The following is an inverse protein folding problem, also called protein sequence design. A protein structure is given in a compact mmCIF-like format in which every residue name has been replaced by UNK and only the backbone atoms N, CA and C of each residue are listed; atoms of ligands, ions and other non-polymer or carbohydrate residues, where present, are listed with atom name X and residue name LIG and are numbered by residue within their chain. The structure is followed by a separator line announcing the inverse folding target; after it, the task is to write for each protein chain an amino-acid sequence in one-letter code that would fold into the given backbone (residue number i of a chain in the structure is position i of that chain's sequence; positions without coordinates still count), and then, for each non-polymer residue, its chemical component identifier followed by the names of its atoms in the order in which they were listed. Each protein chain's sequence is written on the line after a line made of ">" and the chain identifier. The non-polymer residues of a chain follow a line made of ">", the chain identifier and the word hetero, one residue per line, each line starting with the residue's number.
data_IF_334293761854
#
_entry.id   IF_334293761854
#
_cell.length_a   1.000
_cell.length_b   1.000
_cell.length_c   1.000
_cell.angle_alpha   90.00
_cell.angle_beta   90.00
_cell.angle_gamma   90.00
#
_symmetry.space_group_name_H-M   'P 1'
#
loop_
_entity.id
_entity.type
_entity.pdbx_description
1 polymer ?
#
# COMPACT_ATOMS: atom_id res chain seq x y z
N UNK A 1 -26.33 36.15 -48.97
CA UNK A 1 -25.95 34.36 -47.99
C UNK A 1 -25.05 34.40 -47.19
N UNK A 2 -26.12 34.41 -45.74
CA UNK A 2 -25.06 34.07 -44.43
C UNK A 2 -23.93 33.22 -44.56
N UNK A 3 -22.67 33.44 -44.27
CA UNK A 3 -21.53 32.77 -44.25
C UNK A 3 -21.72 32.25 -42.45
N UNK A 4 -22.36 31.83 -41.76
CA UNK A 4 -22.52 31.08 -40.58
C UNK A 4 -21.38 31.28 -39.85
N UNK A 5 -21.24 32.22 -38.65
CA UNK A 5 -19.71 31.95 -37.60
C UNK A 5 -20.54 31.04 -36.75
N UNK A 6 -19.97 30.14 -37.13
CA UNK A 6 -19.69 28.91 -36.16
C UNK A 6 -18.72 28.90 -35.47
N UNK A 7 -18.44 29.54 -34.52
CA UNK A 7 -17.38 29.84 -33.42
C UNK A 7 -17.10 28.58 -33.04
N UNK A 8 -16.03 28.07 -33.51
CA UNK A 8 -15.33 26.70 -33.28
C UNK A 8 -14.72 26.98 -32.06
N UNK A 9 -15.60 26.79 -30.84
CA UNK A 9 -15.34 27.15 -29.65
C UNK A 9 -14.29 25.85 -28.94
N UNK A 10 -13.14 25.92 -29.32
CA UNK A 10 -12.01 24.90 -28.43
C UNK A 10 -12.14 25.38 -26.98
N UNK A 11 -13.10 25.82 -26.38
CA UNK A 11 -12.78 25.39 -25.05
C UNK A 11 -12.01 24.84 -24.58
N UNK A 12 -10.08 25.23 -24.71
CA UNK A 12 -9.39 24.05 -24.40
C UNK A 12 -10.10 23.08 -22.59
N UNK A 13 -10.04 22.23 -23.37
CA UNK A 13 -10.80 20.97 -21.77
C UNK A 13 -9.56 21.35 -20.91
N UNK A 14 -10.01 21.87 -19.85
CA UNK A 14 -9.11 22.03 -18.57
C UNK A 14 -8.24 20.89 -18.29
N UNK A 15 -7.19 20.53 -18.87
CA UNK A 15 -6.09 19.41 -19.13
C UNK A 15 -6.00 19.51 -17.34
N UNK A 16 -6.61 18.57 -16.88
CA UNK A 16 -6.17 18.27 -15.02
C UNK A 16 -5.26 17.83 -14.97
N UNK A 17 -3.65 18.71 -14.54
CA UNK A 17 -2.79 18.55 -13.94
C UNK A 17 -2.37 17.08 -12.78
N UNK A 18 -1.85 16.48 -13.57
CA UNK A 18 -1.54 15.20 -12.11
C UNK A 18 -1.44 16.14 -11.12
N UNK A 19 -0.96 15.45 -9.77
CA UNK A 19 -0.67 15.88 -8.32
C UNK A 19 0.55 15.04 -8.75
N UNK A 20 1.85 15.88 -7.91
CA UNK A 20 2.77 15.11 -7.87
C UNK A 20 2.68 14.53 -6.35
N UNK A 21 2.09 14.84 -5.39
CA UNK A 21 2.07 14.34 -4.20
C UNK A 21 1.11 12.63 -4.43
N UNK A 22 0.20 12.69 -5.18
CA UNK A 22 -0.70 11.80 -5.21
C UNK A 22 -0.24 10.45 -6.01
N UNK A 23 0.81 11.06 -7.23
CA UNK A 23 1.60 9.64 -7.80
C UNK A 23 2.57 9.37 -6.31
N UNK A 24 3.18 10.36 -5.93
CA UNK A 24 4.31 9.81 -4.85
C UNK A 24 3.54 8.98 -3.65
N UNK A 25 2.57 8.99 -3.01
CA UNK A 25 1.59 8.22 -2.50
C UNK A 25 1.33 6.59 -3.00
N UNK A 26 0.41 7.06 -4.54
CA UNK A 26 0.69 5.84 -4.99
C UNK A 26 1.51 4.85 -5.07
N UNK A 27 2.82 4.78 -5.41
CA UNK A 27 4.33 4.30 -5.75
C UNK A 27 4.47 3.92 -4.51
N UNK A 28 4.83 5.00 -3.44
CA UNK A 28 4.87 4.19 -2.20
C UNK A 28 3.96 3.28 -1.26
N UNK A 29 2.37 3.63 -1.35
CA UNK A 29 1.58 2.61 -1.33
C UNK A 29 1.92 0.98 -1.91
N UNK A 30 2.37 1.60 -3.15
CA UNK A 30 2.78 0.12 -3.97
C UNK A 30 3.66 -0.63 -3.57
N UNK A 31 4.89 -0.01 -3.41
CA UNK A 31 6.24 -0.88 -2.15
C UNK A 31 5.53 -0.96 -1.11
N UNK A 32 5.23 -0.30 -0.08
CA UNK A 32 4.52 -1.10 0.70
C UNK A 32 3.89 -1.77 0.96
N UNK A 33 2.86 -2.37 -0.15
CA UNK A 33 1.92 -3.38 -0.49
C UNK A 33 3.05 -4.40 -1.17
N UNK A 34 4.16 -4.60 -1.67
CA UNK A 34 5.20 -5.45 -1.78
C UNK A 34 5.61 -6.16 -0.77
N UNK A 35 6.41 -5.22 -0.11
CA UNK A 35 6.78 -5.37 1.27
C UNK A 35 6.21 -6.32 2.22
N UNK A 36 4.56 -6.27 2.10
CA UNK A 36 3.59 -6.86 2.89
C UNK A 36 3.89 -8.34 2.17
N UNK A 37 3.61 -8.84 1.12
CA UNK A 37 3.40 -9.51 0.64
C UNK A 37 4.86 -10.24 0.58
N UNK A 38 5.89 -9.54 0.70
CA UNK A 38 7.48 -10.68 0.80
C UNK A 38 7.51 -11.01 2.15
N UNK A 39 6.67 -10.18 3.06
CA UNK A 39 6.65 -10.74 4.35
C UNK A 39 6.04 -12.06 4.70
N UNK A 40 4.88 -11.71 4.14
CA UNK A 40 4.13 -12.90 4.56
C UNK A 40 4.62 -14.20 3.90
N UNK A 41 5.35 -13.68 2.62
CA UNK A 41 6.26 -15.47 1.92
C UNK A 41 7.07 -15.56 3.12
N UNK A 42 7.82 -14.83 3.40
CA UNK A 42 9.01 -14.91 4.43
C UNK A 42 8.63 -15.93 5.85
N UNK A 43 6.98 -15.70 5.88
CA UNK A 43 6.81 -16.07 7.23
C UNK A 43 6.53 -17.52 7.03
N UNK A 44 5.62 -17.53 5.56
CA UNK A 44 5.23 -19.02 5.36
C UNK A 44 6.14 -19.69 5.07
N UNK A 45 7.07 -19.89 4.30
CA UNK A 45 8.47 -20.53 3.77
C UNK A 45 8.88 -21.36 5.19
N UNK A 46 9.63 -20.28 6.49
CA UNK A 46 10.16 -20.05 7.57
C UNK A 46 9.46 -20.97 8.18
N UNK A 47 7.89 -20.71 8.04
CA UNK A 47 6.94 -21.78 9.36
C UNK A 47 6.72 -23.25 8.43
N UNK A 48 7.33 -23.64 7.39
CA UNK A 48 7.40 -24.92 6.35
C UNK A 48 8.94 -25.91 6.37
N UNK A 49 9.59 -24.78 6.61
CA UNK A 49 10.98 -25.10 6.83
C UNK A 49 11.07 -25.74 8.52
N UNK A 50 10.32 -24.55 9.46
CA UNK A 50 10.50 -25.21 10.83
C UNK A 50 9.59 -26.86 10.87
N UNK A 51 8.59 -26.92 10.04
CA UNK A 51 7.43 -28.17 10.18
C UNK A 51 8.32 -29.18 9.73
N UNK A 52 8.86 -28.87 8.61
CA UNK A 52 9.73 -30.29 7.73
C UNK A 52 10.67 -30.41 8.36
N UNK A 53 11.63 -29.60 9.00
CA UNK A 53 12.44 -29.88 10.38
C UNK A 53 12.45 -30.94 11.25
N UNK A 54 11.06 -31.15 11.94
CA UNK A 54 10.99 -31.88 12.84
C UNK A 54 11.28 -32.00 14.14
N UNK A 55 11.58 -30.40 14.42
CA UNK A 55 12.27 -29.95 15.39
C UNK A 55 10.72 -29.62 16.03
N UNK A 56 10.84 -29.43 17.49
CA UNK A 56 9.58 -29.90 18.18
C UNK A 56 9.57 -27.64 18.41
N UNK A 57 8.91 -27.12 17.91
CA UNK A 57 8.83 -25.83 17.47
C UNK A 57 8.23 -25.01 19.12
N UNK A 58 9.19 -24.56 19.65
CA UNK A 58 9.24 -23.76 20.71
C UNK A 58 8.94 -22.84 20.67
N UNK A 59 8.57 -21.42 21.13
CA UNK A 59 8.88 -20.05 21.67
C UNK A 59 10.22 -19.70 21.03
N UNK A 60 11.05 -20.22 21.84
CA UNK A 60 12.60 -19.72 21.99
C UNK A 60 13.35 -20.08 20.50
N UNK A 61 12.87 -21.07 19.73
CA UNK A 61 13.25 -21.39 18.04
C UNK A 61 12.80 -20.46 17.12
N UNK A 62 11.42 -20.38 17.40
CA UNK A 62 10.58 -18.77 16.60
C UNK A 62 11.58 -17.90 16.95
N UNK A 63 11.35 -17.64 17.65
CA UNK A 63 11.91 -16.23 18.20
C UNK A 63 13.51 -15.57 17.91
N UNK A 64 14.26 -16.65 18.05
CA UNK A 64 15.50 -16.68 17.56
C UNK A 64 16.36 -17.12 16.02
N UNK A 65 14.83 -17.54 15.03
CA UNK A 65 15.13 -18.03 14.34
C UNK A 65 14.78 -16.67 13.00
N UNK A 66 16.26 -16.61 12.17
CA UNK A 66 16.77 -15.76 11.12
C UNK A 66 15.25 -15.25 10.22
N UNK A 67 14.78 -15.96 9.98
CA UNK A 67 13.83 -15.59 8.89
C UNK A 67 12.60 -15.08 9.80
N UNK A 68 12.33 -15.18 10.58
CA UNK A 68 11.31 -14.50 11.69
C UNK A 68 11.79 -12.92 12.23
N UNK A 69 13.02 -12.86 12.50
CA UNK A 69 13.58 -11.51 12.61
C UNK A 69 13.74 -10.83 11.43
N UNK A 70 13.84 -11.06 10.02
CA UNK A 70 13.86 -10.45 8.65
C UNK A 70 12.83 -10.22 8.77
N UNK A 71 11.58 -11.03 8.44
CA UNK A 71 10.31 -11.11 8.36
C UNK A 71 9.87 -9.87 9.50
N UNK A 72 10.11 -9.42 10.50
CA UNK A 72 9.84 -8.64 11.63
C UNK A 72 10.36 -7.20 11.19
N UNK A 73 11.66 -7.10 10.80
CA UNK A 73 12.28 -5.90 10.34
C UNK A 73 11.38 -5.74 8.84
N UNK A 74 11.31 -6.32 8.07
CA UNK A 74 10.28 -6.12 6.92
C UNK A 74 8.89 -5.46 6.91
N UNK A 75 8.27 -5.98 8.08
CA UNK A 75 7.06 -5.48 8.32
C UNK A 75 7.00 -4.24 9.39
N UNK A 76 8.39 -4.09 10.20
CA UNK A 76 8.24 -2.62 11.08
C UNK A 76 8.51 -1.62 9.90
N UNK A 77 9.40 -2.00 8.84
CA UNK A 77 10.02 -0.54 7.68
C UNK A 77 8.22 -0.71 6.62
N UNK A 78 7.54 -2.17 6.63
CA UNK A 78 5.74 -1.59 5.44
C UNK A 78 5.32 -0.96 6.35
N UNK A 79 5.21 -0.76 7.78
CA UNK A 79 3.95 0.15 8.69
C UNK A 79 4.81 1.11 8.71
N UNK A 80 5.86 1.70 8.39
CA UNK A 80 6.44 2.89 8.60
C UNK A 80 6.06 4.10 6.74
N UNK A 81 6.35 3.12 5.97
CA UNK A 81 6.03 3.13 4.70
C UNK A 81 4.42 3.35 4.24
N UNK A 82 3.67 2.69 4.79
CA UNK A 82 2.33 2.57 4.80
C UNK A 82 1.88 3.87 5.39
N UNK A 83 2.58 4.58 6.74
CA UNK A 83 2.49 5.60 7.40
C UNK A 83 2.87 7.31 6.30
N UNK A 84 3.58 6.79 5.58
CA UNK A 84 4.31 7.86 4.57
C UNK A 84 3.40 8.03 3.27
N UNK A 85 3.32 6.46 3.33
CA UNK A 85 2.04 6.65 1.75
C UNK A 85 0.89 7.31 2.29
N UNK A 86 -0.01 6.77 3.45
CA UNK A 86 -1.20 7.34 3.49
C UNK A 86 -1.64 8.80 3.71
N UNK A 87 -0.40 9.46 4.26
CA UNK A 87 -0.05 11.08 4.94
C UNK A 87 -0.13 11.22 3.59
N UNK A 88 1.19 11.11 2.43
CA UNK A 88 1.37 11.63 0.82
C UNK A 88 -0.09 11.64 0.36
N UNK A 89 -1.11 10.96 0.09
CA UNK A 89 -2.60 10.07 -0.14
C UNK A 89 -3.53 10.94 0.17
N UNK A 90 -3.95 11.39 1.54
CA UNK A 90 -4.69 12.90 2.29
C UNK A 90 -3.80 13.78 1.86
N UNK A 91 -2.19 14.02 2.05
CA UNK A 91 -2.31 15.48 1.31
C UNK A 91 -2.54 15.37 -0.54
N UNK A 92 -2.61 14.53 -1.33
CA UNK A 92 -2.60 14.41 -2.67
C UNK A 92 -4.66 14.32 -2.96
N UNK A 93 -5.14 14.00 -2.29
CA UNK A 93 -6.58 14.64 -1.94
C UNK A 93 -7.12 15.79 -1.53
N UNK A 94 -6.03 16.53 -0.50
CA UNK A 94 -6.51 17.78 -0.36
C UNK A 94 -6.22 18.78 -1.50
N UNK A 95 -5.26 18.73 -1.94
CA UNK A 95 -4.93 19.30 -3.13
C UNK A 95 -6.01 19.80 -4.26
N UNK A 96 -6.83 21.06 -4.12
CA UNK A 96 -7.66 21.23 -5.20
C UNK A 96 -7.75 21.39 -6.43
N UNK A 97 -7.83 21.28 -7.46
CA UNK A 97 -7.99 21.29 -9.09
C UNK A 97 -6.70 20.49 -9.56
N UNK A 98 -6.51 19.05 -9.62
CA UNK A 98 -5.64 17.93 -9.66
C UNK A 98 -6.58 16.81 -9.69
N UNK A 99 -6.37 15.92 -10.62
CA UNK A 99 -6.56 14.74 -10.70
C UNK A 99 -6.22 13.80 -9.53
N UNK A 100 -7.40 13.22 -8.72
CA UNK A 100 -7.60 12.62 -7.44
C UNK A 100 -7.04 10.92 -7.51
N UNK A 101 -7.52 10.72 -8.57
CA UNK A 101 -7.11 8.77 -9.22
C UNK A 101 -6.34 8.48 -8.29
N UNK A 102 -4.97 8.45 -8.32
CA UNK A 102 -3.75 8.32 -7.95
C UNK A 102 -3.85 8.30 -6.23
N UNK A 103 -4.20 9.67 -5.57
CA UNK A 103 -4.51 9.87 -4.35
C UNK A 103 -5.44 8.83 -3.20
N UNK A 104 -6.17 8.33 -4.36
CA UNK A 104 -7.56 7.37 -3.60
C UNK A 104 -6.61 6.00 -3.64
N UNK A 105 -6.61 5.86 -4.87
CA UNK A 105 -5.85 4.72 -5.26
C UNK A 105 -4.50 4.52 -4.27
N UNK A 106 -3.90 5.39 -3.87
CA UNK A 106 -2.90 4.99 -2.62
C UNK A 106 -3.47 4.71 -2.09
N UNK A 107 -4.13 5.57 -1.26
CA UNK A 107 -4.95 5.41 0.06
C UNK A 107 -5.79 3.77 0.79
N UNK A 108 -6.77 3.84 -0.82
CA UNK A 108 -7.59 2.35 -0.83
C UNK A 108 -6.28 0.89 -0.63
N UNK A 109 -5.17 1.26 -1.70
CA UNK A 109 -4.08 -0.19 -1.28
C UNK A 109 -3.24 0.19 0.58
N UNK A 110 -3.10 1.04 0.27
CA UNK A 110 -2.47 1.17 1.89
C UNK A 110 -3.28 0.87 2.80
N UNK A 111 -4.65 0.99 2.66
CA UNK A 111 -5.85 0.98 4.24
C UNK A 111 -6.11 -0.72 3.99
N UNK A 112 -5.25 -1.54 2.80
CA UNK A 112 -5.36 -3.11 2.73
C UNK A 112 -4.88 -3.78 3.55
N UNK A 113 -3.82 -3.51 3.53
CA UNK A 113 -3.59 -4.56 4.84
C UNK A 113 -3.49 -4.53 6.52
N UNK A 114 -3.59 -3.02 6.84
CA UNK A 114 -4.13 -3.10 8.56
C UNK A 114 -5.63 -3.36 8.38
N UNK A 115 -6.17 -3.36 7.57
CA UNK A 115 -7.94 -3.97 7.76
C UNK A 115 -7.59 -5.02 7.62
N UNK A 116 -7.17 -5.79 6.95
CA UNK A 116 -6.80 -7.40 6.54
C UNK A 116 -6.29 -7.97 7.76
N UNK A 117 -5.35 -7.36 8.71
CA UNK A 117 -4.60 -8.01 9.39
C UNK A 117 -5.97 -7.71 11.04
N UNK A 118 -7.01 -6.42 11.10
CA UNK A 118 -7.58 -5.99 12.28
C UNK A 118 -8.68 -7.43 11.97
N UNK A 119 -9.38 -7.71 10.74
CA UNK A 119 -10.23 -8.82 10.39
C UNK A 119 -9.51 -9.78 10.89
N UNK A 120 -8.74 -10.78 10.71
CA UNK A 120 -7.80 -11.89 11.17
C UNK A 120 -7.66 -11.92 12.85
N UNK A 121 -7.30 -10.40 13.58
CA UNK A 121 -7.18 -10.07 14.30
C UNK A 121 -8.47 -10.64 15.71
N UNK A 122 -9.50 -10.03 15.09
CA UNK A 122 -10.88 -10.49 15.21
C UNK A 122 -11.25 -11.01 15.76
N UNK A 123 -10.82 -12.39 14.20
CA UNK A 123 -11.16 -13.85 14.08
C UNK A 123 -10.62 -14.35 15.59
N UNK A 124 -9.47 -14.12 15.39
CA UNK A 124 -8.64 -14.99 16.71
C UNK A 124 -9.30 -15.01 17.74
N UNK A 125 -9.61 -13.52 18.01
CA UNK A 125 -10.17 -13.43 19.44
C UNK A 125 -11.49 -13.92 20.15
N UNK A 126 -12.77 -14.02 18.60
CA UNK A 126 -13.66 -14.90 19.29
C UNK A 126 -13.67 -15.81 19.07
#
# INVERSE_FOLDING_TARGET
>A
MEFNTSEMNTSPDPTYKHSGPGIASFVISLVALIAYVAAIVTILVTTRDLVHSGLPITNDLIINHAGFLEAGLIVIAAIILTLVGCILGIIGLALKNRKKVFAILGVVISALPPAFMLILALIRTS
#
